data_IF_989040425050
#
_entry.id   IF_989040425050
#
_cell.length_a   1.000
_cell.length_b   1.000
_cell.length_c   1.000
_cell.angle_alpha   90.00
_cell.angle_beta   90.00
_cell.angle_gamma   90.00
#
_symmetry.space_group_name_H-M   'P 1'
#
loop_
_entity.id
_entity.type
_entity.pdbx_description
1 polymer ?
#
# COMPACT_ATOMS: atom_id res chain seq x y z
N UNK A 1 -7.15 3.14 -56.54
CA UNK A 1 -8.16 3.51 -56.22
C UNK A 1 -8.04 3.42 -54.31
N UNK A 2 -7.51 3.84 -53.76
CA UNK A 2 -8.76 4.55 -52.56
C UNK A 2 -8.94 4.12 -51.39
N UNK A 3 -8.37 3.85 -50.30
CA UNK A 3 -9.61 4.48 -49.06
C UNK A 3 -10.27 3.40 -48.33
N UNK A 4 -10.19 3.47 -47.14
CA UNK A 4 -10.64 4.03 -46.07
C UNK A 4 -10.18 3.20 -44.81
N UNK A 5 -9.93 4.02 -43.80
CA UNK A 5 -9.66 3.73 -42.41
C UNK A 5 -10.72 4.38 -41.48
N UNK A 6 -11.51 3.76 -41.06
CA UNK A 6 -12.84 4.49 -39.96
C UNK A 6 -12.47 4.08 -38.36
N UNK A 7 -11.96 4.94 -37.87
CA UNK A 7 -12.02 5.51 -36.68
C UNK A 7 -13.45 5.12 -35.81
N UNK A 8 -13.24 4.60 -34.50
CA UNK A 8 -14.31 4.76 -33.92
C UNK A 8 -14.34 6.21 -32.69
N UNK A 9 -15.72 7.13 -32.85
CA UNK A 9 -15.26 7.99 -32.04
C UNK A 9 -15.86 7.45 -30.69
N UNK A 10 -15.38 7.71 -29.85
CA UNK A 10 -15.71 8.40 -27.95
C UNK A 10 -16.58 9.37 -27.76
N UNK A 11 -17.37 8.79 -27.16
CA UNK A 11 -19.01 9.63 -26.12
C UNK A 11 -18.32 9.56 -24.73
N UNK A 12 -18.27 10.54 -24.65
CA UNK A 12 -18.39 11.01 -23.05
C UNK A 12 -19.61 11.16 -22.30
N UNK A 13 -19.51 10.14 -21.48
CA UNK A 13 -20.68 9.89 -20.71
C UNK A 13 -20.46 10.49 -19.17
N UNK A 14 -21.32 12.00 -18.73
CA UNK A 14 -20.81 12.88 -17.54
C UNK A 14 -21.90 12.46 -16.72
N UNK A 15 -21.47 11.60 -15.50
CA UNK A 15 -22.73 11.38 -14.67
C UNK A 15 -22.87 12.40 -13.81
N UNK A 16 -23.88 12.77 -13.69
CA UNK A 16 -23.93 13.98 -12.57
C UNK A 16 -24.49 13.33 -11.15
N UNK A 17 -24.11 14.27 -10.17
CA UNK A 17 -24.10 13.87 -8.67
C UNK A 17 -25.21 14.57 -8.29
N UNK A 18 -26.52 12.99 -8.01
CA UNK A 18 -27.87 13.74 -7.04
C UNK A 18 -28.23 12.47 -7.00
N UNK A 19 -28.43 12.66 -5.19
CA UNK A 19 -29.61 11.28 -4.88
C UNK A 19 -29.87 12.19 -3.29
N UNK A 20 -30.77 12.88 -3.24
CA UNK A 20 -31.82 13.62 -2.39
C UNK A 20 -31.93 12.06 -1.40
N UNK A 21 -32.20 12.40 -0.06
CA UNK A 21 -32.70 11.91 1.39
C UNK A 21 -33.63 11.12 1.13
N UNK A 22 -34.43 10.01 2.27
CA UNK A 22 -34.61 9.40 3.01
C UNK A 22 -34.78 8.93 3.89
N UNK A 23 -35.64 9.16 5.19
CA UNK A 23 -36.12 8.06 6.16
C UNK A 23 -35.16 7.68 7.20
N UNK A 24 -35.38 7.25 8.35
CA UNK A 24 -36.17 7.80 9.52
C UNK A 24 -36.28 7.90 10.65
N UNK A 25 -36.44 8.32 11.73
CA UNK A 25 -37.40 8.64 12.95
C UNK A 25 -36.30 8.06 14.09
N UNK A 26 -36.26 8.37 15.10
CA UNK A 26 -36.46 8.26 16.56
C UNK A 26 -36.35 9.50 17.35
N UNK A 27 -36.99 9.60 18.24
CA UNK A 27 -37.34 10.59 19.35
C UNK A 27 -36.82 10.34 20.65
N UNK A 28 -35.77 11.15 21.00
CA UNK A 28 -36.18 11.75 22.58
C UNK A 28 -34.93 12.22 22.87
N UNK A 29 -35.53 13.44 24.25
CA UNK A 29 -34.88 14.08 25.23
C UNK A 29 -34.11 15.62 25.20
N UNK A 30 -35.24 16.05 25.40
CA UNK A 30 -34.62 17.70 26.18
C UNK A 30 -34.16 17.26 27.24
N UNK A 31 -33.48 18.46 27.16
CA UNK A 31 -32.71 18.90 28.41
C UNK A 31 -31.74 20.05 28.21
N UNK A 32 -32.70 21.38 28.29
CA UNK A 32 -31.72 22.72 28.51
C UNK A 32 -30.94 22.83 29.69
N UNK A 33 -29.61 23.37 29.16
CA UNK A 33 -29.24 23.87 30.14
C UNK A 33 -28.16 24.63 30.51
N UNK A 34 -28.79 26.13 30.28
CA UNK A 34 -27.64 27.24 29.74
C UNK A 34 -26.50 27.58 30.20
N UNK A 35 -25.64 27.93 29.90
CA UNK A 35 -24.09 28.51 30.09
C UNK A 35 -24.37 30.31 30.62
N UNK A 36 -24.30 30.47 32.20
CA UNK A 36 -24.50 31.39 32.60
C UNK A 36 -22.49 31.56 32.84
N UNK A 37 -22.10 32.63 32.32
CA UNK A 37 -20.45 32.88 32.57
C UNK A 37 -20.45 33.70 33.83
N UNK A 38 -19.79 33.43 35.09
CA UNK A 38 -19.45 34.50 36.13
C UNK A 38 -18.31 34.50 35.98
N UNK A 39 -17.35 35.67 36.57
CA UNK A 39 -16.17 36.43 36.31
C UNK A 39 -15.59 36.39 37.28
N UNK A 40 -14.37 36.03 36.90
CA UNK A 40 -12.85 36.26 38.11
C UNK A 40 -12.80 36.42 39.57
N UNK A 41 -11.52 35.99 40.16
CA UNK A 41 -10.52 37.20 39.71
C UNK A 41 -9.16 36.05 39.73
N UNK A 42 -8.39 37.67 39.34
CA UNK A 42 -6.83 37.11 39.58
C UNK A 42 -6.08 37.23 40.50
N UNK A 43 -5.16 36.84 40.53
CA UNK A 43 -4.45 36.24 42.54
C UNK A 43 -2.32 36.50 41.24
N UNK A 44 -2.13 37.35 41.92
CA UNK A 44 -0.65 37.16 41.44
C UNK A 44 -0.74 37.14 43.31
N UNK A 45 0.62 36.74 42.89
CA UNK A 45 1.06 36.01 44.21
C UNK A 45 3.19 35.84 43.54
N UNK A 46 3.23 36.70 44.52
CA UNK A 46 4.50 37.27 45.00
C UNK A 46 5.46 36.41 46.02
N UNK A 47 6.12 35.42 45.91
CA UNK A 47 6.89 35.22 47.44
C UNK A 47 8.35 34.48 46.96
N UNK A 48 8.84 35.65 47.73
CA UNK A 48 10.22 35.87 48.42
C UNK A 48 11.22 34.40 48.67
N UNK A 49 12.57 33.81 48.45
CA UNK A 49 13.25 32.81 48.53
C UNK A 49 13.11 33.54 50.31
N UNK A 50 13.42 32.41 51.12
CA UNK A 50 14.64 32.37 52.02
C UNK A 50 14.28 30.98 53.12
N UNK A 51 15.33 30.39 53.32
CA UNK A 51 15.70 29.28 54.19
C UNK A 51 14.98 28.17 55.01
N UNK A 52 16.32 27.04 54.96
CA UNK A 52 16.12 25.68 55.09
C UNK A 52 15.80 25.92 56.66
N UNK A 53 14.74 24.46 57.17
CA UNK A 53 14.87 23.97 58.01
C UNK A 53 14.55 22.56 57.79
N UNK A 54 15.51 21.53 58.50
CA UNK A 54 15.30 20.11 58.49
C UNK A 54 15.04 19.30 59.20
N UNK A 55 13.80 18.64 58.89
CA UNK A 55 13.48 17.39 60.23
C UNK A 55 12.88 16.69 59.62
N UNK A 56 13.38 15.29 59.25
CA UNK A 56 12.46 13.92 59.54
C UNK A 56 10.75 13.68 59.18
N UNK A 57 10.64 12.75 58.40
CA UNK A 57 9.57 11.71 58.44
C UNK A 57 8.69 11.60 57.42
N UNK A 58 8.85 10.74 56.38
CA UNK A 58 7.86 9.72 55.57
C UNK A 58 8.00 9.99 54.11
N UNK A 59 8.37 8.55 53.55
CA UNK A 59 8.52 8.38 51.98
C UNK A 59 6.92 7.80 51.98
N UNK A 60 6.27 8.44 51.25
CA UNK A 60 5.01 8.36 51.18
C UNK A 60 4.26 9.38 50.20
N UNK A 61 4.74 9.71 49.09
CA UNK A 61 4.05 9.99 47.71
C UNK A 61 5.21 9.70 46.56
N UNK A 62 4.59 8.30 46.06
CA UNK A 62 5.16 8.10 44.92
C UNK A 62 5.37 8.85 43.45
N UNK A 63 6.26 9.75 43.37
CA UNK A 63 6.40 10.51 42.15
C UNK A 63 5.46 9.31 41.20
N UNK A 64 3.99 9.65 41.12
CA UNK A 64 3.93 9.11 39.71
C UNK A 64 4.27 10.24 38.42
N UNK A 65 5.01 9.51 38.05
CA UNK A 65 5.95 9.38 37.10
C UNK A 65 4.43 9.52 35.81
N UNK A 66 3.59 10.20 35.37
CA UNK A 66 2.27 9.98 34.42
C UNK A 66 3.27 9.69 33.53
N UNK A 67 3.40 8.91 32.74
CA UNK A 67 4.00 8.16 32.12
C UNK A 67 2.08 8.59 31.23
N UNK A 68 1.91 9.52 30.18
CA UNK A 68 1.22 9.97 29.07
C UNK A 68 0.60 9.16 28.49
N UNK A 69 0.57 7.75 28.81
CA UNK A 69 -0.02 6.46 28.29
C UNK A 69 -1.81 6.95 28.31
N UNK A 70 -2.14 8.45 27.98
CA UNK A 70 -3.42 8.42 27.79
C UNK A 70 -4.50 7.08 27.12
N UNK A 71 -5.07 6.32 27.64
CA UNK A 71 -5.52 4.90 26.99
C UNK A 71 -6.51 5.26 26.48
N UNK A 72 -6.13 5.84 25.35
CA UNK A 72 -7.67 6.07 24.08
C UNK A 72 -8.43 5.29 24.26
N UNK A 73 -9.75 5.06 24.34
CA UNK A 73 -10.75 4.55 24.48
C UNK A 73 -10.69 3.92 23.00
N UNK A 74 -10.90 2.18 22.74
CA UNK A 74 -10.82 2.21 21.48
C UNK A 74 -11.79 2.44 20.39
N UNK A 75 -12.51 2.97 20.71
CA UNK A 75 -13.08 4.17 19.96
C UNK A 75 -12.10 5.73 19.49
N UNK A 76 -11.59 5.98 20.10
CA UNK A 76 -10.75 6.98 19.52
C UNK A 76 -9.18 6.30 18.46
N UNK A 77 -8.95 5.13 18.37
CA UNK A 77 -8.53 4.64 17.63
C UNK A 77 -8.80 4.59 16.24
N UNK A 78 -9.97 3.92 16.40
CA UNK A 78 -11.44 3.87 14.86
C UNK A 78 -11.61 5.03 14.93
N UNK A 79 -11.17 6.33 15.18
CA UNK A 79 -11.74 7.90 14.62
C UNK A 79 -9.78 8.39 13.67
N UNK A 80 -9.25 7.05 14.11
CA UNK A 80 -8.19 7.70 13.24
C UNK A 80 -7.84 7.27 11.89
N UNK A 81 -8.14 7.86 10.47
CA UNK A 81 -8.05 7.13 9.36
C UNK A 81 -6.54 6.28 9.44
N UNK A 82 -6.17 5.65 9.21
CA UNK A 82 -5.07 4.97 8.90
C UNK A 82 -4.11 5.70 8.02
N UNK A 83 -3.11 6.98 8.60
CA UNK A 83 -2.43 7.58 7.62
C UNK A 83 -1.39 6.74 7.15
N UNK A 84 -1.34 6.15 6.00
CA UNK A 84 -0.42 5.48 5.23
C UNK A 84 0.92 5.85 5.78
N UNK A 85 1.79 4.59 5.90
CA UNK A 85 3.09 5.26 6.03
C UNK A 85 3.84 6.19 5.18
N UNK A 86 5.11 6.44 5.16
CA UNK A 86 5.71 7.24 4.40
C UNK A 86 6.13 6.11 3.33
N UNK A 87 6.15 5.05 3.69
CA UNK A 87 7.03 3.44 2.58
C UNK A 87 5.10 3.50 1.60
N UNK A 88 4.42 3.39 2.07
CA UNK A 88 3.20 3.33 1.60
C UNK A 88 2.91 4.40 0.71
N UNK A 89 3.33 5.60 0.88
CA UNK A 89 2.85 6.85 -0.23
C UNK A 89 4.17 6.96 -1.40
N UNK A 90 5.44 6.47 -0.97
CA UNK A 90 6.50 6.97 -1.62
C UNK A 90 6.93 5.64 -2.60
N UNK A 91 6.66 4.68 -2.24
CA UNK A 91 6.89 2.88 -2.65
C UNK A 91 6.51 2.84 -4.32
N UNK A 92 5.23 3.63 -4.59
CA UNK A 92 4.77 3.51 -5.63
C UNK A 92 5.53 4.26 -6.89
N UNK A 93 6.94 5.56 -6.60
CA UNK A 93 7.84 6.06 -7.04
C UNK A 93 8.86 5.82 -7.03
N UNK A 94 9.83 4.44 -6.31
CA UNK A 94 10.99 4.49 -5.95
C UNK A 94 10.92 3.19 -6.64
N UNK A 95 9.78 2.25 -6.16
CA UNK A 95 9.88 0.92 -6.94
C UNK A 95 8.32 0.76 -8.08
N UNK A 96 8.61 1.24 -9.07
CA UNK A 96 7.79 1.67 -9.86
C UNK A 96 7.08 0.32 -10.73
N UNK A 97 7.80 -0.79 -11.03
CA UNK A 97 7.85 -1.51 -11.74
C UNK A 97 7.63 -2.83 -10.55
N UNK A 98 6.44 -3.27 -10.82
CA UNK A 98 6.35 -4.78 -9.87
C UNK A 98 6.42 -5.94 -10.99
N UNK A 99 6.50 -7.04 -10.56
CA UNK A 99 7.08 -8.53 -11.25
C UNK A 99 5.90 -9.13 -10.37
N UNK A 100 5.02 -9.90 -11.32
CA UNK A 100 4.21 -10.94 -10.32
C UNK A 100 4.59 -12.33 -11.21
N UNK A 101 4.84 -13.54 -10.72
CA UNK A 101 4.83 -14.19 -11.30
C UNK A 101 3.84 -15.15 -10.40
N UNK A 102 2.87 -16.08 -11.35
CA UNK A 102 1.93 -16.73 -11.07
C UNK A 102 2.32 -18.46 -11.82
N UNK A 103 2.23 -19.18 -11.11
CA UNK A 103 2.45 -21.20 -11.04
C UNK A 103 1.20 -21.36 -10.91
N UNK A 104 0.67 -22.04 -12.33
CA UNK A 104 -0.20 -23.02 -12.29
C UNK A 104 0.09 -24.54 -12.35
N UNK A 105 -0.52 -25.22 -12.39
CA UNK A 105 -0.22 -26.43 -12.39
C UNK A 105 -0.28 -26.72 -13.65
N UNK A 106 -0.43 -26.21 -14.81
CA UNK A 106 -0.57 -26.03 -16.51
C UNK A 106 0.24 -25.36 -17.06
N UNK A 107 0.86 -24.28 -16.71
CA UNK A 107 1.14 -22.68 -16.84
C UNK A 107 1.80 -22.15 -15.81
N UNK A 108 2.93 -21.11 -16.28
CA UNK A 108 3.59 -20.02 -16.11
C UNK A 108 3.26 -19.32 -16.93
N UNK A 109 2.99 -18.04 -15.63
CA UNK A 109 2.29 -16.63 -16.25
C UNK A 109 3.33 -15.21 -15.34
N UNK A 110 4.15 -14.87 -16.00
CA UNK A 110 4.85 -13.73 -15.88
C UNK A 110 4.24 -12.52 -16.58
N UNK A 111 4.22 -11.06 -15.45
CA UNK A 111 3.57 -9.62 -16.01
C UNK A 111 4.51 -8.94 -15.13
N UNK A 112 4.73 -8.04 -15.37
CA UNK A 112 5.20 -6.64 -15.21
C UNK A 112 4.28 -5.35 -15.33
N UNK A 113 4.06 -5.05 -13.72
CA UNK A 113 3.02 -3.81 -13.51
C UNK A 113 3.37 -2.50 -13.09
N UNK A 114 2.97 -1.74 -13.99
CA UNK A 114 3.33 -0.26 -13.10
C UNK A 114 2.40 -0.10 -12.15
N UNK A 115 2.70 0.46 -10.75
CA UNK A 115 2.27 0.44 -9.57
C UNK A 115 1.19 1.75 -9.98
N UNK A 116 2.20 3.30 -10.32
CA UNK A 116 1.30 4.17 -10.55
C UNK A 116 -0.10 3.93 -11.16
N UNK A 117 0.22 3.56 -12.37
CA UNK A 117 -1.26 3.56 -13.78
C UNK A 117 -1.44 2.24 -13.56
N UNK A 118 -1.01 1.22 -12.78
CA UNK A 118 -1.80 -0.04 -12.71
C UNK A 118 -2.19 -0.97 -14.09
N UNK A 119 -1.30 0.10 -15.04
CA UNK A 119 -0.79 -0.40 -16.65
C UNK A 119 0.12 -1.62 -16.51
N UNK A 120 -0.48 -2.87 -17.11
CA UNK A 120 0.47 -3.69 -17.71
C UNK A 120 1.48 -3.62 -18.96
N UNK A 121 2.70 -3.64 -18.63
CA UNK A 121 3.95 -3.56 -19.31
C UNK A 121 4.33 -4.47 -20.84
N UNK A 122 4.71 -5.76 -19.99
CA UNK A 122 4.84 -6.49 -20.80
C UNK A 122 4.50 -8.10 -19.73
N UNK A 123 4.05 -9.24 -20.82
CA UNK A 123 3.34 -10.52 -20.50
C UNK A 123 4.26 -11.74 -20.78
N UNK A 124 4.11 -12.49 -20.32
CA UNK A 124 5.13 -13.63 -20.99
C UNK A 124 4.59 -14.80 -20.36
N UNK A 125 3.72 -15.88 -21.04
CA UNK A 125 2.88 -17.09 -20.55
C UNK A 125 3.41 -18.44 -21.30
N UNK A 126 3.55 -19.27 -20.90
CA UNK A 126 3.84 -20.74 -21.46
C UNK A 126 2.57 -21.21 -22.00
N UNK A 127 1.43 -20.45 -22.33
CA UNK A 127 0.20 -20.75 -22.65
C UNK A 127 -0.08 -20.36 -24.01
N UNK A 128 1.37 -19.11 -24.50
CA UNK A 128 1.22 -18.00 -25.60
C UNK A 128 1.06 -19.73 -26.96
N UNK A 129 0.62 -19.11 -28.07
CA UNK A 129 0.34 -20.16 -29.24
C UNK A 129 1.78 -20.70 -29.59
N UNK A 130 2.69 -19.39 -29.78
CA UNK A 130 4.20 -20.04 -30.25
C UNK A 130 4.78 -20.88 -29.14
N UNK A 131 4.92 -20.79 -27.92
CA UNK A 131 5.26 -21.55 -26.96
C UNK A 131 4.75 -22.69 -26.57
N UNK A 132 3.65 -23.11 -26.66
CA UNK A 132 2.80 -24.14 -26.22
C UNK A 132 3.03 -25.29 -27.05
N UNK A 133 3.68 -24.93 -28.23
CA UNK A 133 3.93 -26.09 -29.61
C UNK A 133 5.41 -26.37 -29.71
N UNK A 134 5.95 -25.27 -29.41
CA UNK A 134 7.40 -25.49 -29.17
C UNK A 134 8.30 -26.23 -27.80
N UNK A 135 7.53 -25.81 -26.75
CA UNK A 135 8.19 -26.46 -25.59
C UNK A 135 7.96 -28.01 -25.43
N UNK A 136 8.59 -29.05 -25.07
CA UNK A 136 8.20 -30.32 -24.28
C UNK A 136 7.13 -30.16 -23.20
N UNK A 137 7.22 -29.44 -22.34
CA UNK A 137 6.26 -29.57 -21.18
C UNK A 137 6.30 -27.79 -20.85
N UNK A 138 5.20 -27.22 -20.17
CA UNK A 138 5.07 -25.99 -20.26
C UNK A 138 5.17 -25.70 -18.84
N UNK A 139 5.71 -26.70 -18.06
CA UNK A 139 6.19 -26.45 -16.08
C UNK A 139 7.26 -26.86 -15.79
N UNK A 140 8.56 -27.28 -16.88
CA UNK A 140 9.58 -27.33 -16.17
C UNK A 140 10.39 -26.30 -16.40
N UNK A 141 11.83 -26.96 -15.86
CA UNK A 141 12.65 -25.73 -15.41
C UNK A 141 13.00 -24.92 -16.79
N UNK A 142 13.11 -25.53 -17.73
CA UNK A 142 13.45 -24.98 -19.29
C UNK A 142 12.41 -24.01 -19.52
N UNK A 143 11.59 -24.25 -19.05
CA UNK A 143 9.76 -23.86 -19.44
C UNK A 143 10.52 -22.33 -18.85
N UNK A 144 10.80 -22.30 -16.96
CA UNK A 144 10.88 -21.42 -16.28
C UNK A 144 12.23 -20.20 -16.94
N UNK A 145 13.17 -20.78 -17.90
CA UNK A 145 14.37 -20.40 -18.39
C UNK A 145 13.61 -19.33 -19.37
N UNK A 146 12.76 -20.10 -20.52
CA UNK A 146 12.26 -19.54 -21.83
C UNK A 146 11.36 -18.47 -20.96
N UNK A 147 10.23 -18.14 -20.06
CA UNK A 147 9.55 -17.24 -19.39
C UNK A 147 10.60 -16.06 -19.44
N UNK A 148 11.64 -16.67 -18.02
CA UNK A 148 12.59 -15.53 -17.86
C UNK A 148 13.12 -14.88 -18.95
N UNK A 149 13.55 -15.12 -19.55
CA UNK A 149 14.44 -14.64 -20.58
C UNK A 149 13.52 -13.52 -21.34
N UNK A 150 12.14 -14.23 -22.15
CA UNK A 150 11.24 -13.27 -22.80
C UNK A 150 10.05 -12.70 -21.72
N UNK A 151 10.19 -12.76 -20.75
CA UNK A 151 9.67 -11.22 -19.79
C UNK A 151 10.42 -10.20 -19.64
N UNK A 152 12.47 -10.87 -19.45
CA UNK A 152 12.90 -9.76 -20.15
C UNK A 152 13.28 -9.10 -21.08
N UNK A 153 13.12 -9.57 -22.48
CA UNK A 153 13.69 -9.18 -23.61
C UNK A 153 12.14 -8.27 -23.80
N UNK A 154 10.91 -8.20 -23.58
CA UNK A 154 9.73 -7.62 -23.82
C UNK A 154 10.00 -6.45 -22.49
N UNK A 155 10.48 -6.61 -21.41
CA UNK A 155 10.27 -5.17 -20.40
C UNK A 155 11.66 -4.63 -20.97
N UNK A 156 12.38 -5.27 -21.53
CA UNK A 156 13.91 -4.14 -22.15
C UNK A 156 12.92 -3.34 -23.20
N UNK A 157 12.31 -4.02 -24.10
CA UNK A 157 11.60 -3.80 -25.50
C UNK A 157 10.70 -2.43 -25.19
N UNK A 158 10.01 -2.09 -23.89
CA UNK A 158 9.58 -1.03 -23.14
C UNK A 158 9.89 -0.43 -22.32
N UNK A 159 11.20 -0.19 -21.99
CA UNK A 159 12.29 0.74 -21.72
C UNK A 159 12.03 0.21 -19.87
N UNK A 160 11.98 -0.83 -19.89
CA UNK A 160 11.58 -1.52 -17.79
C UNK A 160 13.17 -2.07 -17.71
N UNK A 161 14.45 -1.65 -17.03
CA UNK A 161 15.03 -2.03 -16.75
C UNK A 161 15.48 -2.57 -15.33
N UNK A 162 14.82 -1.91 -14.22
CA UNK A 162 14.46 -2.40 -12.96
C UNK A 162 12.96 -2.60 -12.55
N UNK A 163 12.93 -3.63 -11.76
CA UNK A 163 11.76 -3.91 -11.33
C UNK A 163 12.12 -4.58 -9.64
N UNK A 164 10.61 -4.58 -9.36
CA UNK A 164 10.42 -5.03 -7.70
C UNK A 164 9.88 -6.08 -7.51
N UNK A 165 10.31 -7.61 -7.31
CA UNK A 165 9.06 -8.50 -6.59
C UNK A 165 8.98 -8.69 -5.40
N UNK A 166 7.38 -9.26 -5.57
CA UNK A 166 6.71 -9.50 -3.89
C UNK A 166 6.98 -10.62 -3.46
N UNK A 167 7.41 -11.00 -2.60
CA UNK A 167 7.39 -12.64 -2.06
C UNK A 167 5.89 -12.97 -1.13
N UNK A 168 5.07 -13.77 -1.77
CA UNK A 168 3.94 -14.06 -0.39
C UNK A 168 4.48 -14.74 0.35
N UNK A 169 3.64 -13.98 1.03
CA UNK A 169 4.44 -14.96 2.95
C UNK A 169 4.47 -16.29 3.13
N UNK A 170 4.19 -17.21 2.38
CA UNK A 170 4.68 -18.68 1.97
C UNK A 170 5.63 -19.27 1.18
N UNK A 171 5.52 -18.24 0.56
CA UNK A 171 6.31 -18.93 -0.90
C UNK A 171 7.76 -18.57 -0.67
N UNK A 172 8.94 -19.63 -0.71
CA UNK A 172 10.18 -19.89 -0.24
C UNK A 172 10.80 -19.33 -1.89
N UNK A 173 11.64 -18.38 -1.82
CA UNK A 173 12.71 -18.70 -2.82
C UNK A 173 13.94 -19.56 -3.30
N UNK A 174 13.25 -20.19 -4.10
CA UNK A 174 14.06 -21.59 -4.60
C UNK A 174 13.03 -21.99 -5.72
N UNK A 175 13.55 -23.50 -6.29
CA UNK A 175 13.17 -24.04 -6.99
C UNK A 175 12.84 -23.08 -8.83
N UNK A 176 11.70 -23.19 -9.08
CA UNK A 176 11.35 -22.90 -10.22
C UNK A 176 11.38 -21.55 -9.93
N UNK A 177 10.85 -20.60 -9.08
CA UNK A 177 10.73 -19.17 -8.67
C UNK A 177 12.62 -18.34 -8.98
N UNK A 178 13.21 -19.32 -8.24
CA UNK A 178 14.45 -18.87 -7.89
C UNK A 178 15.41 -18.59 -9.60
N UNK A 179 14.78 -20.20 -10.70
CA UNK A 179 15.04 -20.04 -12.12
C UNK A 179 15.26 -18.95 -12.83
N UNK A 180 13.39 -18.42 -12.55
CA UNK A 180 12.80 -17.38 -13.36
C UNK A 180 13.54 -16.15 -12.91
N UNK A 181 14.17 -15.32 -11.46
CA UNK A 181 14.67 -14.53 -11.02
C UNK A 181 16.22 -14.72 -11.71
N UNK A 182 16.38 -15.21 -11.85
CA UNK A 182 18.20 -15.89 -11.83
C UNK A 182 18.24 -15.60 -13.20
N UNK A 183 17.36 -16.15 -14.37
CA UNK A 183 17.67 -15.52 -15.81
C UNK A 183 17.13 -14.73 -16.12
N UNK A 184 16.16 -13.74 -15.12
CA UNK A 184 15.75 -12.41 -15.40
C UNK A 184 17.05 -11.49 -15.33
N UNK A 185 17.89 -11.90 -14.29
CA UNK A 185 18.93 -10.68 -13.35
C UNK A 185 20.20 -10.92 -14.82
N UNK A 186 20.13 -12.36 -15.55
CA UNK A 186 21.24 -12.98 -16.29
C UNK A 186 20.92 -11.92 -17.75
N UNK A 187 19.66 -11.11 -17.74
CA UNK A 187 19.38 -10.33 -18.57
C UNK A 187 19.44 -9.09 -18.84
N UNK A 188 19.95 -8.76 -17.69
CA UNK A 188 20.14 -7.64 -17.72
C UNK A 188 19.55 -6.40 -16.76
N UNK A 189 18.28 -7.24 -15.86
CA UNK A 189 17.24 -6.63 -15.18
C UNK A 189 17.71 -6.61 -13.52
N UNK A 190 17.61 -5.16 -13.14
CA UNK A 190 18.08 -5.23 -11.52
C UNK A 190 16.80 -5.68 -10.64
N UNK A 191 17.17 -6.04 -9.72
CA UNK A 191 15.96 -5.88 -9.05
C UNK A 191 16.42 -5.11 -7.47
N UNK A 192 15.38 -4.06 -7.21
CA UNK A 192 14.87 -3.07 -6.17
C UNK A 192 14.27 -3.21 -5.21
#
# INVERSE_FOLDING_TARGET
MAASISTPSSLSLSFSLSSDLLFSSKRDGSNSLSWSSSSFPNFKLSTHNLSLNTSSRTPNQGFVVQAAWTRRSRGELAKKPNRKSWKQKHDMYMRPFLLNIFFSKRFIHAKVMHRGTSKVISVATTNAKDLRNTLPSLTDNDACRVIGKLIAERSKEADVFAMSYELKKNERVGGRLGIILDTIKENDIIFV
#
